data_IF_594665124655
#
_entry.id   IF_594665124655
#
_cell.length_a   1.000
_cell.length_b   1.000
_cell.length_c   1.000
_cell.angle_alpha   90.00
_cell.angle_beta   90.00
_cell.angle_gamma   90.00
#
_symmetry.space_group_name_H-M   'P 1'
#
loop_
_entity.id
_entity.type
_entity.pdbx_description
1 polymer ?
#
# COMPACT_ATOMS: atom_id res chain seq x y z
N UNK A 1 -20.29 0.45 16.13
CA UNK A 1 -20.57 0.21 14.92
C UNK A 1 -19.12 -0.38 14.15
N UNK A 2 -19.68 -1.55 13.10
CA UNK A 2 -17.70 -2.24 12.93
C UNK A 2 -17.06 -1.23 11.26
N UNK A 3 -18.13 -0.29 10.95
CA UNK A 3 -17.34 0.79 9.85
C UNK A 3 -16.46 1.26 10.18
N UNK A 4 -16.36 2.29 10.87
CA UNK A 4 -15.41 2.95 11.27
C UNK A 4 -14.17 1.94 12.18
N UNK A 5 -14.40 1.05 11.80
CA UNK A 5 -13.24 0.20 12.61
C UNK A 5 -12.51 -0.74 11.67
N UNK A 6 -12.90 -0.50 9.93
CA UNK A 6 -12.35 -0.99 8.99
C UNK A 6 -11.57 0.38 8.51
N UNK A 7 -12.19 1.52 8.39
CA UNK A 7 -11.47 2.82 8.06
C UNK A 7 -9.99 2.38 8.70
N UNK A 8 -9.49 2.69 9.49
CA UNK A 8 -7.81 2.80 10.40
C UNK A 8 -7.26 1.75 9.80
N UNK A 9 -7.70 0.89 10.15
CA UNK A 9 -7.03 -0.57 9.12
C UNK A 9 -6.26 -0.24 7.48
N UNK A 10 -7.23 -0.37 7.06
CA UNK A 10 -7.01 0.65 5.79
C UNK A 10 -6.59 2.10 5.46
N UNK A 11 -6.23 2.52 6.53
CA UNK A 11 -5.41 3.97 6.39
C UNK A 11 -3.75 3.22 7.01
N UNK A 12 -3.67 2.62 8.15
CA UNK A 12 -3.01 1.76 8.56
C UNK A 12 -2.06 1.58 7.29
N UNK A 13 -2.37 0.42 6.94
CA UNK A 13 -2.05 -0.52 5.81
C UNK A 13 -1.64 0.41 4.41
N UNK A 14 -2.29 1.40 4.04
CA UNK A 14 -2.01 2.38 3.15
C UNK A 14 -0.92 2.69 3.53
N UNK A 15 -0.68 3.32 4.61
CA UNK A 15 0.85 4.88 5.09
C UNK A 15 1.73 3.27 5.01
N UNK A 16 1.61 2.21 5.82
CA UNK A 16 3.01 1.20 5.66
C UNK A 16 3.17 1.03 4.46
N UNK A 17 2.38 0.49 3.46
CA UNK A 17 2.80 0.30 1.85
C UNK A 17 3.15 1.21 1.03
N UNK A 18 2.72 2.72 1.54
CA UNK A 18 3.82 3.86 0.98
C UNK A 18 5.35 3.84 1.78
N UNK A 19 5.26 3.86 2.96
CA UNK A 19 6.57 3.71 3.97
C UNK A 19 7.10 2.73 2.98
N UNK A 20 7.03 1.59 3.26
CA UNK A 20 7.62 0.14 2.55
C UNK A 20 8.18 0.36 1.05
N UNK A 21 7.00 1.03 0.11
CA UNK A 21 7.84 1.60 -1.37
C UNK A 21 8.63 2.66 -1.64
N UNK A 22 8.60 3.43 -0.41
CA UNK A 22 9.69 4.88 -0.64
C UNK A 22 11.09 3.88 0.07
N UNK A 23 11.49 3.37 0.99
CA UNK A 23 12.53 2.32 1.17
C UNK A 23 13.12 1.79 0.39
N UNK A 24 12.12 0.85 -0.41
CA UNK A 24 12.24 -0.21 -1.34
C UNK A 24 13.04 0.82 -2.63
N UNK A 25 11.94 1.40 -3.23
CA UNK A 25 12.42 2.54 -4.11
C UNK A 25 14.13 3.47 -4.04
N UNK A 26 14.62 3.51 -2.92
CA UNK A 26 15.74 4.06 -2.08
C UNK A 26 17.00 3.09 -2.63
N UNK A 27 16.57 1.76 -1.89
CA UNK A 27 17.60 0.52 -2.47
C UNK A 27 17.91 0.65 -3.68
N UNK A 28 16.34 0.30 -4.29
CA UNK A 28 16.77 0.47 -5.85
C UNK A 28 17.80 1.39 -6.40
N UNK A 29 17.27 2.59 -6.38
CA UNK A 29 17.38 3.49 -6.70
C UNK A 29 19.42 3.56 -6.29
N UNK A 30 19.79 3.11 -4.90
CA UNK A 30 21.14 2.63 -4.19
C UNK A 30 21.62 1.43 -5.30
N UNK A 31 21.23 0.86 -5.55
CA UNK A 31 22.07 -0.67 -6.28
C UNK A 31 22.36 -0.09 -7.82
N UNK A 32 22.22 0.98 -8.13
CA UNK A 32 22.48 1.73 -9.26
C UNK A 32 24.11 2.22 -9.15
N UNK A 33 24.67 2.85 -8.06
CA UNK A 33 25.47 3.56 -7.26
C UNK A 33 26.39 2.33 -6.75
N UNK A 34 25.80 1.39 -6.32
CA UNK A 34 27.10 0.60 -5.86
C UNK A 34 27.05 -0.77 -7.38
N UNK A 35 27.90 -0.38 -8.15
CA UNK A 35 28.14 -1.62 -9.00
C UNK A 35 28.49 -3.11 -8.73
N UNK A 36 27.38 -3.69 -8.62
CA UNK A 36 27.88 -5.38 -8.51
C UNK A 36 27.23 -5.91 -6.82
N UNK A 37 26.73 -5.96 -6.75
CA UNK A 37 25.51 -6.38 -5.70
C UNK A 37 24.73 -7.25 -5.99
N UNK A 38 24.70 -8.43 -6.93
CA UNK A 38 23.96 -9.93 -7.27
C UNK A 38 22.87 -9.15 -7.80
N UNK A 39 22.75 -9.27 -9.21
CA UNK A 39 21.40 -9.61 -9.71
C UNK A 39 20.34 -10.10 -8.94
N UNK A 40 20.46 -10.83 -7.96
CA UNK A 40 19.39 -11.43 -7.07
C UNK A 40 18.97 -10.38 -6.07
N UNK A 41 19.76 -9.36 -5.56
CA UNK A 41 19.28 -8.35 -4.53
C UNK A 41 18.23 -7.27 -5.57
N UNK A 42 18.58 -6.93 -6.89
CA UNK A 42 17.37 -6.33 -7.71
C UNK A 42 16.03 -6.85 -7.80
N UNK A 43 16.34 -7.70 -8.34
CA UNK A 43 15.27 -8.61 -8.28
C UNK A 43 14.30 -8.58 -7.04
N UNK A 44 15.18 -9.20 -5.69
CA UNK A 44 14.42 -9.14 -4.64
C UNK A 44 14.15 -8.00 -4.15
N UNK A 45 14.16 -6.46 -4.61
CA UNK A 45 13.34 -5.71 -4.04
C UNK A 45 12.63 -5.09 -4.89
N UNK A 46 12.62 -5.67 -6.03
CA UNK A 46 11.26 -5.07 -7.28
C UNK A 46 10.78 -6.10 -7.26
N UNK A 47 10.48 -7.14 -6.54
CA UNK A 47 9.50 -7.69 -6.09
C UNK A 47 8.82 -7.59 -4.53
N UNK A 48 9.97 -6.87 -4.18
CA UNK A 48 9.13 -6.40 -2.34
C UNK A 48 8.62 -5.17 -2.93
N UNK A 49 9.04 -4.29 -3.56
CA UNK A 49 8.22 -3.51 -3.87
C UNK A 49 6.85 -3.38 -4.79
N UNK A 50 6.42 -4.37 -5.40
CA UNK A 50 5.45 -4.42 -5.66
C UNK A 50 4.61 -5.40 -4.93
N UNK A 51 4.86 -6.43 -4.13
CA UNK A 51 4.60 -6.45 -3.10
C UNK A 51 3.87 -5.53 -1.92
N UNK A 52 4.41 -4.77 -1.40
CA UNK A 52 3.60 -3.11 -0.86
C UNK A 52 2.98 -2.39 -1.92
N UNK A 53 3.00 -2.83 -3.26
CA UNK A 53 2.32 -1.74 -4.37
C UNK A 53 0.49 -2.44 -3.95
N UNK A 54 0.46 -3.90 -4.10
CA UNK A 54 -0.44 -4.89 -4.00
C UNK A 54 -1.15 -4.55 -2.88
N UNK A 55 -0.08 -4.11 -1.79
CA UNK A 55 -0.97 -4.10 -0.09
C UNK A 55 -1.14 -2.58 -0.31
N UNK A 56 -0.62 -1.66 -0.97
CA UNK A 56 -1.39 -0.46 -0.78
C UNK A 56 -2.69 -0.42 -1.55
N UNK A 57 -2.83 -0.86 -2.53
CA UNK A 57 -4.39 -1.02 -3.45
C UNK A 57 -5.40 -1.95 -2.96
N UNK A 58 -4.77 -2.78 -2.05
CA UNK A 58 -5.96 -3.55 -1.17
C UNK A 58 -6.09 -2.52 0.05
N UNK A 59 -5.63 -2.06 0.54
CA UNK A 59 -5.65 -1.13 1.83
C UNK A 59 -6.53 0.31 1.24
N UNK A 60 -6.12 0.36 0.34
CA UNK A 60 -6.86 1.63 -0.79
C UNK A 60 -8.36 1.24 -0.87
N UNK A 61 -8.48 0.07 -1.72
CA UNK A 61 -9.73 -0.84 -1.83
C UNK A 61 -10.77 -0.93 -0.39
N UNK A 62 -10.38 -1.16 0.77
CA UNK A 62 -11.05 -1.34 2.04
C UNK A 62 -11.14 0.11 2.39
N UNK A 63 -10.92 1.17 2.34
CA UNK A 63 -10.91 2.64 2.15
C UNK A 63 -12.19 2.59 1.76
N UNK A 64 -11.66 2.52 0.18
CA UNK A 64 -13.04 3.31 -0.89
C UNK A 64 -14.39 2.68 -0.29
N UNK A 65 -14.23 1.17 0.07
CA UNK A 65 -15.20 0.19 0.07
C UNK A 65 -16.39 1.00 1.72
N UNK A 66 -15.49 1.46 2.35
CA UNK A 66 -15.84 1.76 3.64
C UNK A 66 -16.85 3.25 3.30
N UNK A 67 -16.01 4.38 2.46
CA UNK A 67 -16.28 5.11 1.88
C UNK A 67 -18.05 4.85 1.17
N UNK A 68 -18.19 4.20 0.33
CA UNK A 68 -19.22 3.53 -0.33
C UNK A 68 -20.65 3.15 0.43
N UNK A 69 -20.05 2.14 1.15
CA UNK A 69 -21.06 1.96 1.93
C UNK A 69 -21.47 3.20 3.31
N UNK A 70 -20.45 4.08 3.65
CA UNK A 70 -21.24 4.99 3.84
C UNK A 70 -21.86 5.92 3.05
N UNK A 71 -21.36 6.40 1.99
CA UNK A 71 -22.32 6.82 0.96
C UNK A 71 -24.00 6.66 0.94
N UNK A 72 -24.30 4.96 0.52
CA UNK A 72 -25.14 4.50 0.07
C UNK A 72 -25.61 4.69 1.42
N UNK A 73 -25.11 4.42 3.07
CA UNK A 73 -26.18 4.77 3.90
C UNK A 73 -27.11 6.08 3.65
N UNK A 74 -26.22 6.96 3.61
CA UNK A 74 -26.88 8.28 3.66
C UNK A 74 -27.61 8.67 2.11
N UNK A 75 -27.71 8.02 1.28
CA UNK A 75 -28.81 8.04 -0.06
C UNK A 75 -30.16 7.46 0.69
N UNK A 76 -29.90 5.89 1.12
CA UNK A 76 -31.04 5.18 1.49
C UNK A 76 -32.29 6.15 2.58
N UNK A 77 -31.55 7.28 3.10
CA UNK A 77 -32.31 7.79 4.23
C UNK A 77 -32.82 9.46 3.26
N UNK A 78 -32.52 9.42 2.53
CA UNK A 78 -32.76 10.62 1.51
C UNK A 78 -34.31 10.80 0.39
#
# INVERSE_FOLDING_TARGET
MKIDNAMQPGLLGLNRSLDGMRETAGRIAGTEQMQSDSPTGLAGALVELKTYELQGQASAQVVRTVDDMIGSLFDDKA
#
